data_IF_846901209260
#
_entry.id   IF_846901209260
#
_cell.length_a   1.000
_cell.length_b   1.000
_cell.length_c   1.000
_cell.angle_alpha   90.00
_cell.angle_beta   90.00
_cell.angle_gamma   90.00
#
_symmetry.space_group_name_H-M   'P 1'
#
loop_
_entity.id
_entity.type
_entity.pdbx_description
1 polymer ?
#
# COMPACT_ATOMS: atom_id res chain seq x y z
N UNK A 1 -25.91 5.70 0.27
CA UNK A 1 -25.80 4.28 0.45
C UNK A 1 -24.39 4.72 1.49
N UNK A 2 -24.39 4.23 2.58
CA UNK A 2 -23.02 3.98 3.64
C UNK A 2 -21.92 3.87 3.25
N UNK A 3 -20.81 4.37 3.35
CA UNK A 3 -19.82 4.58 3.03
C UNK A 3 -18.65 4.15 3.71
N UNK A 4 -17.81 3.51 3.77
CA UNK A 4 -16.55 2.55 4.32
C UNK A 4 -15.44 3.59 4.09
N UNK A 5 -14.82 4.53 5.09
CA UNK A 5 -14.00 5.30 4.60
C UNK A 5 -12.69 4.71 4.87
N UNK A 6 -11.37 4.93 3.81
CA UNK A 6 -10.51 4.33 3.58
C UNK A 6 -9.24 5.82 3.44
N UNK A 7 -7.91 5.64 3.99
CA UNK A 7 -7.18 6.91 3.47
C UNK A 7 -6.66 6.22 2.24
N UNK A 8 -6.07 7.28 1.24
CA UNK A 8 -5.13 6.83 0.01
C UNK A 8 -3.98 6.36 0.65
N UNK A 9 -3.43 4.97 0.27
CA UNK A 9 -1.85 4.57 1.08
C UNK A 9 -0.78 4.37 -0.55
N UNK A 10 0.36 4.32 -0.11
CA UNK A 10 1.61 3.65 -0.89
C UNK A 10 1.82 2.64 -0.77
N UNK A 11 1.64 1.67 -1.32
CA UNK A 11 1.71 0.17 -1.46
C UNK A 11 1.43 -0.64 0.19
N UNK A 12 -0.23 -0.22 -0.17
CA UNK A 12 -0.64 -0.36 1.26
C UNK A 12 -0.28 -1.61 1.76
N UNK A 13 -0.48 -2.15 3.13
CA UNK A 13 0.03 -3.15 3.89
C UNK A 13 -1.14 -4.40 3.83
N UNK A 14 -0.64 -5.22 4.01
CA UNK A 14 -1.49 -6.58 4.02
C UNK A 14 -3.46 -6.61 4.60
N UNK A 15 -2.84 -5.74 5.78
CA UNK A 15 -4.24 -5.46 6.37
C UNK A 15 -5.08 -4.41 5.96
N UNK A 16 -4.53 -3.58 5.23
CA UNK A 16 -5.30 -2.88 4.46
C UNK A 16 -6.29 -3.24 3.24
N UNK A 17 -5.40 -4.51 2.63
CA UNK A 17 -6.01 -5.12 1.26
C UNK A 17 -7.63 -6.12 2.15
N UNK A 18 -6.74 -7.05 3.08
CA UNK A 18 -7.89 -7.47 3.65
C UNK A 18 -9.27 -7.01 4.25
N UNK A 19 -8.84 -5.75 5.41
CA UNK A 19 -10.21 -4.75 5.09
C UNK A 19 -10.84 -4.45 3.67
N UNK A 20 -10.09 -3.77 3.06
CA UNK A 20 -10.50 -3.54 1.52
C UNK A 20 -11.86 -4.27 0.75
N UNK A 21 -11.12 -5.46 0.55
CA UNK A 21 -11.76 -6.39 -0.02
C UNK A 21 -13.04 -6.89 0.26
N UNK A 22 -13.12 -6.78 1.71
CA UNK A 22 -13.92 -7.21 2.29
C UNK A 22 -15.33 -6.25 2.59
N UNK A 23 -15.13 -5.02 2.20
CA UNK A 23 -16.11 -4.02 2.28
C UNK A 23 -16.95 -3.82 0.82
N UNK A 24 -18.45 -3.94 0.54
CA UNK A 24 -19.11 -3.69 -0.25
C UNK A 24 -18.77 -2.29 -1.25
N UNK A 25 -18.96 -1.04 -0.24
CA UNK A 25 -18.56 0.17 -0.71
C UNK A 25 -17.19 0.72 -0.34
N UNK A 26 -16.21 0.12 -0.68
CA UNK A 26 -14.97 0.95 -0.01
C UNK A 26 -15.32 2.43 -0.70
N UNK A 27 -14.60 3.67 0.36
CA UNK A 27 -14.81 4.79 -0.05
C UNK A 27 -12.98 5.44 -0.12
N UNK A 28 -12.19 6.11 -0.57
CA UNK A 28 -10.99 6.78 -0.58
C UNK A 28 -11.14 8.25 -0.09
N UNK A 29 -10.93 8.81 1.15
CA UNK A 29 -11.79 9.22 1.40
C UNK A 29 -10.43 10.89 1.16
N UNK A 30 -10.62 11.39 -0.19
CA UNK A 30 -9.49 12.18 -0.51
C UNK A 30 -9.58 13.64 0.06
N UNK A 31 -10.23 13.92 0.69
CA UNK A 31 -10.68 15.34 1.43
C UNK A 31 -10.19 14.98 3.16
N UNK A 32 -9.66 13.89 3.37
CA UNK A 32 -8.99 14.27 4.21
C UNK A 32 -8.10 14.47 4.69
N UNK A 33 -7.62 15.17 6.09
CA UNK A 33 -6.11 15.79 6.29
C UNK A 33 -4.58 14.84 6.07
N UNK A 34 -3.89 15.29 5.80
CA UNK A 34 -2.01 13.99 5.73
C UNK A 34 -1.91 14.33 7.33
N UNK A 35 -1.58 12.78 7.52
CA UNK A 35 -0.94 12.76 8.46
C UNK A 35 0.14 12.13 8.41
N UNK A 36 1.33 12.77 8.98
CA UNK A 36 2.65 12.69 9.05
C UNK A 36 3.21 10.90 9.35
N UNK A 37 4.38 10.55 8.86
CA UNK A 37 4.72 8.99 9.64
C UNK A 37 3.73 8.00 9.65
N UNK A 38 2.63 7.88 8.54
CA UNK A 38 1.14 6.64 8.32
C UNK A 38 1.46 6.03 6.91
N UNK A 39 1.20 5.49 6.39
CA UNK A 39 0.97 4.59 5.03
C UNK A 39 1.08 5.67 4.13
N UNK A 40 0.19 6.26 4.32
CA UNK A 40 -0.33 7.87 3.14
C UNK A 40 1.07 7.68 2.33
N UNK A 41 2.19 8.11 2.49
CA UNK A 41 3.28 8.46 1.61
C UNK A 41 4.36 7.65 1.92
N UNK A 42 4.16 5.83 2.82
CA UNK A 42 4.97 5.43 3.00
C UNK A 42 4.75 3.65 3.16
N UNK A 43 5.37 2.75 2.57
CA UNK A 43 5.52 1.37 2.82
C UNK A 43 6.33 0.91 3.35
N UNK A 44 5.92 -0.37 3.91
CA UNK A 44 7.23 -1.43 4.37
C UNK A 44 7.40 -2.44 3.56
N UNK A 45 8.93 -3.03 3.23
CA UNK A 45 9.02 -3.95 2.89
C UNK A 45 9.83 -4.81 3.30
N UNK A 46 10.17 -5.92 3.00
CA UNK A 46 11.50 -7.25 3.41
C UNK A 46 12.45 -6.51 3.03
N UNK A 47 13.29 -6.12 3.42
CA UNK A 47 15.05 -6.42 2.85
C UNK A 47 16.10 -7.20 3.43
N UNK A 48 17.25 -7.11 2.65
CA UNK A 48 17.59 -8.55 3.42
C UNK A 48 18.43 -8.07 4.90
N UNK A 49 18.31 -6.89 5.39
CA UNK A 49 18.87 -6.17 6.53
C UNK A 49 17.45 -6.28 7.37
N UNK A 50 16.52 -6.54 7.18
CA UNK A 50 15.14 -6.68 7.43
C UNK A 50 14.25 -5.61 7.14
N UNK A 51 13.24 -4.94 8.17
CA UNK A 51 12.39 -4.06 7.88
C UNK A 51 12.87 -2.67 6.79
N UNK A 52 12.53 -2.50 5.71
CA UNK A 52 12.86 -1.08 5.06
C UNK A 52 12.13 -0.71 4.88
N UNK A 53 11.65 1.05 5.32
CA UNK A 53 10.68 1.88 4.82
C UNK A 53 11.03 2.78 3.83
N UNK A 54 10.24 2.50 2.67
CA UNK A 54 10.17 3.63 1.80
C UNK A 54 9.08 4.83 1.91
N UNK A 55 9.61 6.37 1.43
CA UNK A 55 8.87 7.02 1.85
C UNK A 55 9.15 8.21 0.53
N UNK A 56 7.88 8.17 0.18
CA UNK A 56 7.42 9.57 -0.89
C UNK A 56 7.78 10.92 -0.20
N UNK A 57 8.65 11.71 -0.75
CA UNK A 57 8.79 13.23 -0.27
C UNK A 57 7.62 14.21 -0.60
N UNK A 58 7.11 14.71 0.44
CA UNK A 58 6.00 15.85 0.23
C UNK A 58 6.32 16.73 -0.15
N UNK A 59 6.17 17.77 -0.81
CA UNK A 59 6.50 19.05 -0.97
C UNK A 59 5.79 20.36 0.26
N UNK A 60 6.35 20.76 0.58
CA UNK A 60 6.08 21.91 1.39
C UNK A 60 4.94 23.05 1.04
N UNK A 61 4.06 22.83 0.66
CA UNK A 61 2.85 24.07 0.06
C UNK A 61 2.05 24.47 0.77
N UNK A 62 1.84 24.51 2.14
CA UNK A 62 0.79 25.03 3.11
C UNK A 62 -0.19 23.91 3.38
N UNK A 63 -0.53 23.05 2.15
CA UNK A 63 -1.97 22.13 1.88
C UNK A 63 -1.56 21.19 2.99
N UNK A 64 -3.15 20.45 3.18
CA UNK A 64 -3.35 19.45 4.47
C UNK A 64 -3.99 18.32 3.54
N UNK A 65 -5.24 18.71 2.73
CA UNK A 65 -5.89 17.97 2.11
C UNK A 65 -5.17 16.71 1.44
N UNK A 66 -5.18 15.57 1.19
CA UNK A 66 -4.42 14.42 0.48
C UNK A 66 -4.49 14.73 -1.09
N UNK A 67 -5.93 15.22 -1.11
CA UNK A 67 -5.87 15.54 -2.89
C UNK A 67 -5.22 16.99 -3.07
N UNK A 68 -4.32 17.45 -2.49
CA UNK A 68 -4.12 18.92 -3.01
C UNK A 68 -2.33 18.42 -2.47
N UNK A 69 -2.15 17.38 -1.64
CA UNK A 69 -0.34 17.32 -1.55
C UNK A 69 0.61 17.35 -2.60
N UNK A 70 1.18 17.55 -2.94
CA UNK A 70 2.36 17.71 -3.82
C UNK A 70 3.42 16.55 -3.86
N UNK A 71 4.42 15.84 -5.13
CA UNK A 71 5.27 14.92 -4.28
C UNK A 71 6.45 16.07 -4.53
N UNK A 72 7.81 16.13 -3.51
CA UNK A 72 8.81 16.67 -3.95
C UNK A 72 9.69 15.71 -4.57
N UNK A 73 10.44 15.88 -5.87
CA UNK A 73 11.26 15.53 -6.84
C UNK A 73 12.68 16.01 -6.64
N UNK A 74 12.52 16.95 -4.95
CA UNK A 74 14.14 17.66 -4.99
C UNK A 74 15.38 15.84 -4.67
N UNK A 75 14.79 14.83 -4.19
CA UNK A 75 15.78 13.83 -4.13
C UNK A 75 15.21 12.49 -5.25
N UNK A 76 16.29 11.61 -5.99
CA UNK A 76 15.73 10.74 -6.14
C UNK A 76 14.93 9.46 -5.86
N UNK A 77 13.95 9.77 -5.21
CA UNK A 77 13.46 8.89 -4.39
C UNK A 77 12.53 7.59 -5.42
N UNK A 78 12.30 7.87 -6.67
CA UNK A 78 11.53 7.04 -7.52
C UNK A 78 13.04 5.65 -7.83
N UNK A 79 14.35 6.20 -7.59
CA UNK A 79 15.41 5.71 -8.41
C UNK A 79 15.68 4.43 -7.13
N UNK A 80 15.42 5.08 -6.20
CA UNK A 80 16.30 4.34 -4.49
C UNK A 80 14.82 3.39 -4.44
N UNK A 81 13.27 3.74 -4.60
CA UNK A 81 12.33 2.95 -4.33
C UNK A 81 12.31 1.82 -5.47
N UNK A 82 12.65 1.91 -6.98
CA UNK A 82 12.74 0.80 -7.40
C UNK A 82 13.66 -0.11 -6.96
N UNK A 83 14.62 0.01 -7.31
CA UNK A 83 16.39 -0.63 -6.79
C UNK A 83 16.42 -1.27 -5.17
N UNK A 84 15.34 -0.81 -4.69
CA UNK A 84 15.16 -1.22 -3.16
C UNK A 84 13.85 -2.44 -3.51
N UNK A 85 12.83 -2.29 -4.75
CA UNK A 85 12.23 -3.23 -4.68
C UNK A 85 12.75 -4.72 -5.75
N UNK A 86 14.08 -4.11 -6.39
CA UNK A 86 14.52 -5.21 -7.29
C UNK A 86 15.37 -5.66 -6.35
N UNK A 87 16.19 -4.91 -5.03
CA UNK A 87 17.15 -6.01 -4.27
C UNK A 87 16.61 -6.82 -3.46
N UNK A 88 15.12 -5.96 -2.92
CA UNK A 88 14.37 -6.92 -2.04
C UNK A 88 13.69 -8.05 -2.67
N UNK A 89 13.48 -8.19 -3.88
CA UNK A 89 12.43 -9.14 -4.13
C UNK A 89 12.63 -9.86 -5.44
N UNK A 90 13.30 -9.42 -6.55
CA UNK A 90 14.03 -10.29 -7.40
C UNK A 90 13.87 -12.06 -7.29
N UNK A 91 14.26 -12.18 -6.26
CA UNK A 91 14.26 -13.46 -6.23
C UNK A 91 13.18 -14.14 -5.72
N UNK A 92 12.25 -13.31 -5.43
CA UNK A 92 10.96 -14.23 -4.77
C UNK A 92 10.20 -14.71 -6.22
N UNK A 93 9.32 -15.97 -5.86
CA UNK A 93 9.29 -16.79 -6.88
C UNK A 93 8.32 -15.80 -8.12
N UNK A 94 7.27 -15.17 -7.52
CA UNK A 94 6.43 -14.35 -8.85
C UNK A 94 6.78 -12.93 -9.03
N UNK A 95 8.62 -12.11 -8.40
CA UNK A 95 8.70 -10.88 -9.08
C UNK A 95 8.93 -10.52 -10.43
N UNK A 96 9.55 -11.21 -11.26
CA UNK A 96 9.56 -11.51 -12.91
C UNK A 96 8.23 -11.71 -13.41
N UNK A 97 7.23 -12.23 -13.00
CA UNK A 97 5.81 -12.14 -13.39
C UNK A 97 5.03 -10.64 -13.24
N UNK A 98 5.43 -9.99 -12.25
CA UNK A 98 4.80 -9.13 -11.84
C UNK A 98 5.39 -7.24 -12.23
N UNK A 99 6.65 -7.66 -12.19
CA UNK A 99 7.91 -6.72 -12.57
C UNK A 99 7.20 -5.80 -13.68
N UNK A 100 7.00 -6.33 -14.89
CA UNK A 100 6.73 -5.22 -15.84
C UNK A 100 5.13 -4.36 -15.69
N UNK A 101 4.41 -5.02 -14.74
CA UNK A 101 3.39 -3.86 -14.52
C UNK A 101 3.69 -3.53 -13.19
N UNK A 102 4.10 -3.58 -12.77
CA UNK A 102 4.63 -2.66 -11.11
C UNK A 102 5.38 -1.48 -11.52
N UNK A 103 6.96 -1.96 -11.97
CA UNK A 103 8.21 -1.61 -12.13
C UNK A 103 7.55 0.15 -12.79
N UNK A 104 6.85 0.35 -13.71
CA UNK A 104 6.39 1.37 -14.88
C UNK A 104 5.60 2.87 -13.58
N UNK A 105 5.80 2.01 -12.46
CA UNK A 105 5.04 3.26 -11.74
C UNK A 105 6.23 4.14 -11.05
N UNK A 106 7.36 3.99 -11.10
CA UNK A 106 8.73 4.82 -10.83
C UNK A 106 9.20 5.36 -11.74
N UNK A 107 8.90 5.08 -13.24
CA UNK A 107 9.65 6.09 -14.04
C UNK A 107 8.27 6.90 -14.33
N UNK A 108 7.23 6.96 -13.93
CA UNK A 108 6.32 8.34 -14.28
C UNK A 108 6.13 9.12 -12.89
N UNK A 109 6.21 10.59 -13.47
CA UNK A 109 6.29 11.59 -12.43
C UNK A 109 4.84 11.87 -12.18
N UNK A 110 4.26 11.89 -11.02
CA UNK A 110 3.15 12.09 -10.19
C UNK A 110 3.50 13.75 -10.04
N UNK A 111 2.16 14.66 -9.97
CA UNK A 111 2.20 16.00 -9.33
C UNK A 111 1.50 15.59 -7.88
N UNK A 112 0.65 15.03 -7.60
CA UNK A 112 -0.34 14.79 -6.60
C UNK A 112 -0.10 13.60 -5.58
N UNK A 113 0.50 13.38 -4.82
CA UNK A 113 0.61 11.58 -3.97
C UNK A 113 -0.31 11.16 -3.92
N UNK A 114 -1.78 11.82 -4.65
CA UNK A 114 -3.40 11.03 -4.41
C UNK A 114 -3.31 10.21 -5.36
N UNK A 115 -2.76 10.69 -6.87
CA UNK A 115 -2.71 10.33 -7.83
C UNK A 115 -1.97 9.22 -7.96
N UNK A 116 -0.83 9.41 -7.51
CA UNK A 116 0.19 7.77 -6.97
C UNK A 116 -0.10 6.93 -6.86
N UNK A 117 -0.77 7.45 -5.48
CA UNK A 117 -1.53 6.19 -4.65
C UNK A 117 -3.11 5.29 -5.05
N UNK A 118 -3.21 6.25 -6.18
CA UNK A 118 -5.19 5.59 -6.62
C UNK A 118 -4.49 4.58 -7.97
N UNK A 119 -3.39 4.96 -8.71
CA UNK A 119 -2.94 4.27 -9.87
C UNK A 119 -2.07 3.17 -8.84
N UNK A 120 -1.18 3.07 -7.95
CA UNK A 120 -0.86 1.72 -7.14
C UNK A 120 -1.88 0.99 -7.07
N UNK A 121 -2.86 1.45 -5.94
CA UNK A 121 -3.78 1.01 -5.64
C UNK A 121 -4.80 0.28 -6.89
N UNK A 122 -5.47 0.84 -7.94
CA UNK A 122 -5.90 -0.08 -9.03
C UNK A 122 -5.09 -0.95 -9.41
N UNK A 123 -3.62 -0.95 -9.59
CA UNK A 123 -2.38 -1.76 -10.54
C UNK A 123 -2.60 -2.73 -9.42
N UNK A 124 -2.87 -2.81 -8.26
CA UNK A 124 -2.28 -3.97 -6.94
C UNK A 124 -3.86 -4.75 -7.44
N UNK A 125 -5.12 -4.18 -7.22
CA UNK A 125 -6.42 -4.75 -7.21
C UNK A 125 -6.67 -5.60 -8.99
N UNK A 126 -5.63 -5.41 -9.61
CA UNK A 126 -5.80 -5.53 -11.21
C UNK A 126 -4.93 -7.14 -10.98
N UNK A 127 -3.75 -6.83 -10.07
CA UNK A 127 -2.76 -7.72 -10.18
C UNK A 127 -3.23 -9.27 -9.33
N UNK A 128 -4.37 -8.67 -8.15
CA UNK A 128 -5.35 -9.76 -7.33
C UNK A 128 -5.99 -9.97 -8.09
N UNK A 129 -6.33 -9.87 -9.25
CA UNK A 129 -7.32 -10.17 -10.07
C UNK A 129 -8.75 -9.53 -9.50
N UNK A 130 -8.97 -8.56 -8.82
CA UNK A 130 -9.77 -8.08 -8.02
C UNK A 130 -10.89 -6.95 -8.88
N UNK A 131 -11.76 -6.95 -8.87
CA UNK A 131 -12.50 -6.38 -9.80
C UNK A 131 -12.44 -4.49 -9.24
N UNK A 132 -12.28 -3.76 -9.53
CA UNK A 132 -12.31 -1.94 -9.05
C UNK A 132 -13.55 -1.78 -8.41
N UNK A 133 -13.93 -1.67 -7.32
CA UNK A 133 -15.14 -1.24 -6.62
C UNK A 133 -14.87 -0.11 -5.57
N UNK A 134 -14.34 0.84 -6.04
CA UNK A 134 -14.06 1.62 -5.70
C UNK A 134 -14.63 2.90 -5.42
N UNK A 135 -15.20 4.14 -4.72
CA UNK A 135 -15.57 5.31 -4.64
C UNK A 135 -14.27 6.15 -4.49
N UNK A 136 -14.22 7.47 -4.68
CA UNK A 136 -13.91 8.66 -4.35
C UNK A 136 -14.80 9.53 -3.40
N UNK A 137 -14.24 9.99 -2.11
CA UNK A 137 -15.45 10.73 -1.79
C UNK A 137 -15.91 12.42 -2.41
N UNK A 138 -16.55 12.78 -2.64
CA UNK A 138 -16.66 14.31 -2.89
C UNK A 138 -16.94 15.37 -1.75
N UNK A 139 -16.35 15.33 -0.74
CA UNK A 139 -16.46 15.72 0.52
C UNK A 139 -15.62 15.15 1.55
N UNK A 140 -15.10 15.44 2.67
CA UNK A 140 -14.42 15.59 3.68
C UNK A 140 -15.74 13.42 4.04
N UNK A 141 -15.76 12.57 5.11
CA UNK A 141 -16.59 11.70 5.05
C UNK A 141 -16.58 12.21 6.73
N UNK A 142 -17.10 12.61 6.84
CA UNK A 142 -17.86 12.96 8.43
C UNK A 142 -18.51 12.11 9.23
N UNK A 143 -19.01 10.82 9.12
CA UNK A 143 -19.83 10.24 9.43
C UNK A 143 -19.75 8.65 8.52
N UNK A 144 -18.54 8.09 8.30
CA UNK A 144 -18.71 6.78 7.65
C UNK A 144 -19.34 5.58 8.21
N UNK A 145 -20.11 4.40 7.65
CA UNK A 145 -20.43 3.37 8.91
C UNK A 145 -19.32 2.37 9.06
N UNK A 146 -18.45 2.02 8.67
CA UNK A 146 -16.94 1.92 9.11
C UNK A 146 -15.68 2.96 8.55
N UNK A 147 -14.51 3.22 9.82
CA UNK A 147 -13.67 4.25 9.20
C UNK A 147 -12.17 3.72 9.58
N UNK A 148 -11.98 3.13 8.90
CA UNK A 148 -10.26 2.23 8.17
C UNK A 148 -9.27 3.69 8.01
N UNK A 149 -9.99 4.97 7.91
CA UNK A 149 -8.65 6.23 7.64
C UNK A 149 -7.41 5.87 8.92
N UNK A 150 -7.23 5.20 10.51
CA UNK A 150 -6.86 5.24 11.11
C UNK A 150 -6.23 4.05 11.51
N UNK A 151 -6.89 2.72 10.89
CA UNK A 151 -7.10 1.60 11.37
C UNK A 151 -5.26 0.93 11.23
N UNK A 152 -4.33 1.29 10.38
CA UNK A 152 -3.42 1.13 10.19
C UNK A 152 -1.86 2.25 10.74
N UNK A 153 -1.80 1.39 11.70
CA UNK A 153 -0.07 2.47 12.14
C UNK A 153 1.26 1.79 11.66
N UNK A 154 1.60 3.21 10.53
CA UNK A 154 3.13 2.27 10.39
C UNK A 154 4.08 2.51 11.67
N UNK A 155 4.30 3.25 12.56
CA UNK A 155 5.12 2.61 13.62
C UNK A 155 4.56 1.48 14.63
N UNK A 156 3.74 1.43 14.67
CA UNK A 156 3.04 -0.23 15.86
C UNK A 156 2.43 -1.11 14.51
N UNK A 157 3.04 -1.67 13.62
CA UNK A 157 2.48 -2.74 12.69
C UNK A 157 1.61 -3.55 13.85
N UNK A 158 0.55 -4.28 12.93
CA UNK A 158 0.79 -5.87 14.08
C UNK A 158 1.52 -6.85 13.72
N UNK A 159 1.81 -7.42 15.24
CA UNK A 159 2.64 -8.83 15.59
C UNK A 159 1.61 -10.14 15.18
N UNK A 160 0.60 -10.30 14.95
CA UNK A 160 -0.18 -11.29 14.63
C UNK A 160 -0.61 -11.35 13.43
N UNK A 161 0.18 -11.66 12.13
CA UNK A 161 -1.09 -12.53 11.09
C UNK A 161 -0.46 -13.92 10.92
N UNK A 162 -1.29 -14.56 9.77
CA UNK A 162 -0.70 -15.79 9.52
C UNK A 162 0.44 -16.09 8.66
N UNK A 163 1.50 -16.75 9.14
CA UNK A 163 2.66 -16.71 8.33
C UNK A 163 2.83 -17.55 6.87
N UNK A 164 3.51 -16.64 5.95
CA UNK A 164 3.39 -17.05 4.35
C UNK A 164 5.52 -16.60 4.36
N UNK A 165 5.92 -17.55 3.31
CA UNK A 165 7.05 -17.39 2.59
C UNK A 165 7.30 -16.39 2.50
N UNK A 166 8.35 -15.61 3.46
CA UNK A 166 8.98 -14.54 2.44
C UNK A 166 10.57 -14.79 2.09
N UNK A 167 11.15 -13.71 1.08
CA UNK A 167 12.38 -14.03 0.44
C UNK A 167 13.34 -14.44 1.55
N UNK A 168 13.44 -13.96 2.54
CA UNK A 168 14.52 -14.10 3.60
C UNK A 168 14.17 -14.49 5.06
N UNK A 169 13.34 -15.48 4.71
CA UNK A 169 12.70 -16.60 5.90
C UNK A 169 14.06 -17.47 6.48
N UNK A 170 15.03 -18.25 5.57
CA UNK A 170 15.55 -18.96 6.37
C UNK A 170 16.51 -17.82 7.13
N UNK A 171 16.70 -16.45 7.22
CA UNK A 171 17.88 -15.58 7.80
C UNK A 171 16.98 -14.23 9.19
N UNK A 172 15.76 -13.96 8.51
CA UNK A 172 15.03 -13.24 8.76
C UNK A 172 13.90 -13.57 9.12
N UNK A 173 13.36 -13.68 11.08
CA UNK A 173 12.13 -13.86 11.41
C UNK A 173 11.09 -13.14 10.59
N UNK A 174 10.06 -13.77 10.72
CA UNK A 174 8.67 -13.78 9.54
C UNK A 174 8.64 -12.05 10.36
N UNK A 175 8.11 -10.91 9.07
CA UNK A 175 7.40 -10.07 9.47
C UNK A 175 6.18 -9.66 9.10
N UNK A 176 5.36 -9.55 9.78
CA UNK A 176 3.93 -9.25 9.58
C UNK A 176 3.48 -8.35 8.79
N UNK A 177 2.33 -7.97 8.15
CA UNK A 177 1.70 -6.79 7.85
C UNK A 177 2.73 -5.42 6.83
N UNK A 178 3.64 -6.42 6.35
CA UNK A 178 4.08 -5.86 5.12
C UNK A 178 3.20 -4.61 3.98
N UNK A 179 3.57 -4.22 2.95
CA UNK A 179 3.34 -3.86 1.64
C UNK A 179 2.60 -5.40 1.17
N UNK A 180 1.95 -5.26 0.72
CA UNK A 180 0.84 -6.31 -0.30
C UNK A 180 1.95 -7.12 -1.15
N UNK A 181 2.42 -6.39 -1.75
CA UNK A 181 3.24 -6.38 -2.60
C UNK A 181 4.31 -7.68 -2.08
N UNK A 182 4.83 -7.41 -0.69
CA UNK A 182 5.81 -8.98 -0.30
C UNK A 182 5.29 -9.98 -0.65
N UNK A 183 3.59 -9.95 0.04
CA UNK A 183 2.45 -10.96 -0.41
C UNK A 183 2.53 -11.93 -1.51
N UNK A 184 2.31 -10.29 -3.04
CA UNK A 184 1.95 -10.55 -4.10
C UNK A 184 3.02 -11.16 -5.04
N UNK A 185 4.58 -10.50 -4.23
CA UNK A 185 5.89 -11.49 -4.73
C UNK A 185 6.16 -12.98 -4.67
N UNK A 186 5.83 -13.36 -3.19
CA UNK A 186 6.08 -14.55 -2.64
C UNK A 186 4.80 -15.31 -2.97
N UNK A 187 3.38 -15.29 -2.60
CA UNK A 187 2.52 -15.94 -2.82
C UNK A 187 1.73 -16.24 -4.59
N UNK A 188 1.67 -15.30 -4.75
CA UNK A 188 1.49 -14.60 -6.39
C UNK A 188 -0.07 -14.90 -6.36
N UNK A 189 -0.70 -15.56 -7.18
CA UNK A 189 -1.86 -15.74 -7.57
C UNK A 189 -2.75 -16.20 -6.01
N UNK A 190 -2.10 -17.08 -5.08
CA UNK A 190 -2.80 -17.58 -3.51
C UNK A 190 -2.47 -16.07 -2.89
N UNK A 191 -1.90 -14.93 -3.12
CA UNK A 191 -2.28 -13.74 -2.31
C UNK A 191 -3.30 -13.45 -1.94
N UNK A 192 -4.52 -13.82 -3.12
CA UNK A 192 -5.85 -13.53 -2.96
C UNK A 192 -6.89 -13.96 -1.89
N UNK A 193 -6.43 -15.65 -2.00
CA UNK A 193 -6.78 -16.50 -0.69
C UNK A 193 -6.58 -16.11 0.11
N UNK A 194 -5.54 -15.69 0.53
CA UNK A 194 -4.69 -15.36 1.44
C UNK A 194 -4.94 -14.04 2.43
N UNK A 195 -5.53 -12.89 1.97
CA UNK A 195 -6.13 -11.93 2.37
C UNK A 195 -7.99 -12.22 2.18
N UNK A 196 -8.48 -12.86 2.05
CA UNK A 196 -9.72 -13.61 2.42
C UNK A 196 -9.73 -14.24 3.29
N UNK A 197 -8.99 -14.88 3.70
CA UNK A 197 -9.18 -15.84 5.05
C UNK A 197 -8.56 -14.91 6.51
N UNK A 198 -7.75 -13.84 6.16
CA UNK A 198 -7.43 -13.02 7.33
C UNK A 198 -9.04 -12.45 7.87
N UNK A 199 -9.70 -12.42 6.97
CA UNK A 199 -11.55 -11.76 7.57
C UNK A 199 -12.15 -12.61 7.98
N UNK A 200 -12.11 -13.76 7.95
CA UNK A 200 -12.90 -14.98 8.73
C UNK A 200 -12.75 -15.78 10.08
N UNK A 201 -11.13 -14.83 10.22
CA UNK A 201 -10.89 -15.52 11.85
C UNK A 201 -11.52 -13.72 12.43
#
# INVERSE_FOLDING_TARGET
MELNAFSSQYFPPIRFFADFLSQENPCIDVYENYQKQTYRNRCHILSPNGLQKLVVPIAHTGKRAMKDLQISYAQDWQKEHLRSFEAAYRRSPYFEYYEDDLMPIFEKKHKFLLDLNLEILEQLLSLLQVENKFSLSESYIESPAEDFRQAYDAKNPVEDLPEYTQVFSEKIQFIPDLSVVDLLFNEGPQSIVYLKNLKQQ
#
